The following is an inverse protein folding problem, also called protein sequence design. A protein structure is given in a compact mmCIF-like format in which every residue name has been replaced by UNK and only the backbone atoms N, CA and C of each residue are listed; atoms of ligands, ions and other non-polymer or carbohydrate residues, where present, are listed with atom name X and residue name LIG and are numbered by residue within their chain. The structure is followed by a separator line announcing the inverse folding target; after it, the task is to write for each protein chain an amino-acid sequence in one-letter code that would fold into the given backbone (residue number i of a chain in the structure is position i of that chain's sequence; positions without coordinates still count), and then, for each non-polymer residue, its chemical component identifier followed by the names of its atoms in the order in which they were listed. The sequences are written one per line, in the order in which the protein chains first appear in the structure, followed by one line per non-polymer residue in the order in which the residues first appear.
data_IF_372533282518
#
_entry.id   IF_372533282518
#
_cell.length_a   1.000
_cell.length_b   1.000
_cell.length_c   1.000
_cell.angle_alpha   90.00
_cell.angle_beta   90.00
_cell.angle_gamma   90.00
#
_symmetry.space_group_name_H-M   'P 1'
#
loop_
_entity.id
_entity.type
_entity.pdbx_description
1 polymer ?
#
# COMPACT_ATOMS: atom_id res chain seq x y z
N UNK A 1 -18.57 9.68 0.76
CA UNK A 1 -17.68 8.91 0.02
C UNK A 1 -18.11 7.29 0.15
N UNK A 2 -18.02 6.59 1.31
CA UNK A 2 -18.01 5.46 1.24
C UNK A 2 -19.30 4.83 0.84
N UNK A 3 -20.43 5.82 1.48
CA UNK A 3 -21.83 5.16 0.95
C UNK A 3 -22.01 5.39 -0.58
N UNK A 4 -21.29 6.13 -0.93
CA UNK A 4 -21.29 6.27 -2.43
C UNK A 4 -20.60 5.01 -3.22
N UNK A 5 -19.80 5.03 -3.02
CA UNK A 5 -19.13 3.51 -3.28
C UNK A 5 -19.39 2.38 -2.92
N UNK A 6 -20.26 2.28 -1.82
CA UNK A 6 -20.88 0.87 -1.36
C UNK A 6 -22.62 0.80 -2.60
N UNK A 7 -22.70 1.97 -2.92
CA UNK A 7 -24.73 2.35 -3.59
C UNK A 7 -23.86 1.60 -5.47
N UNK A 8 -22.41 1.27 -5.56
CA UNK A 8 -21.65 1.08 -7.21
C UNK A 8 -21.09 0.89 -7.01
N UNK A 9 -21.40 -1.11 -6.77
CA UNK A 9 -19.67 -1.71 -7.20
C UNK A 9 -18.94 -1.65 -7.80
N UNK A 10 -19.31 -1.04 -8.79
CA UNK A 10 -17.65 -0.41 -10.28
C UNK A 10 -16.78 0.37 -9.23
N UNK A 11 -17.40 1.34 -8.52
CA UNK A 11 -16.36 2.30 -8.14
C UNK A 11 -15.23 1.66 -7.13
N UNK A 12 -14.16 2.32 -6.81
CA UNK A 12 -12.83 1.93 -6.03
C UNK A 12 -12.94 3.27 -5.18
N UNK A 13 -11.64 3.04 -4.18
CA UNK A 13 -11.44 4.32 -3.66
C UNK A 13 -10.13 4.72 -3.77
N UNK A 14 -9.49 5.61 -3.95
CA UNK A 14 -8.02 5.82 -4.16
C UNK A 14 -7.20 6.17 -2.82
N UNK A 15 -6.71 5.64 -2.12
CA UNK A 15 -5.48 5.97 -0.91
C UNK A 15 -4.53 6.77 -1.51
N UNK A 16 -4.20 7.67 -0.86
CA UNK A 16 -2.99 8.60 -1.14
C UNK A 16 -2.04 9.39 0.27
N UNK A 17 -1.48 8.98 0.66
CA UNK A 17 -0.99 9.77 1.46
C UNK A 17 -0.56 11.46 1.40
N UNK A 18 -0.29 12.41 2.48
CA UNK A 18 -0.13 13.64 2.33
C UNK A 18 1.56 13.67 2.18
N UNK A 19 2.02 14.88 1.60
CA UNK A 19 3.66 14.80 1.21
C UNK A 19 4.28 14.41 2.73
N UNK A 20 3.85 15.32 3.47
CA UNK A 20 4.37 15.68 4.66
C UNK A 20 3.05 15.70 5.76
N UNK A 21 3.49 15.24 6.91
CA UNK A 21 2.34 15.63 7.99
C UNK A 21 1.74 16.55 8.26
N UNK A 22 0.29 16.72 7.94
CA UNK A 22 -0.55 18.05 8.26
C UNK A 22 -0.41 18.28 6.75
N UNK A 23 0.19 18.55 5.94
CA UNK A 23 0.14 18.92 4.59
C UNK A 23 -1.01 18.76 3.42
N UNK A 24 -1.73 19.62 2.81
CA UNK A 24 -2.89 19.49 2.29
C UNK A 24 -2.09 18.90 0.98
N UNK A 25 -1.16 18.77 0.01
CA UNK A 25 -0.42 18.06 -0.62
C UNK A 25 -0.52 16.43 -0.67
N UNK A 26 -0.78 16.32 -1.39
CA UNK A 26 -0.29 14.64 -1.69
C UNK A 26 1.43 14.25 -2.63
N UNK A 27 1.25 13.03 -2.19
CA UNK A 27 2.51 12.24 -3.13
C UNK A 27 1.60 11.90 -4.63
N UNK A 28 2.70 12.09 -5.57
CA UNK A 28 2.09 11.91 -7.21
C UNK A 28 1.41 10.11 -7.03
N UNK A 29 1.89 9.41 -6.05
CA UNK A 29 1.22 7.89 -6.51
C UNK A 29 0.56 7.52 -5.35
N UNK A 30 -0.75 6.51 -5.26
CA UNK A 30 -1.26 5.89 -4.46
C UNK A 30 -2.23 4.80 -5.33
N UNK A 31 -3.09 4.05 -4.02
CA UNK A 31 -3.45 3.07 -4.51
C UNK A 31 -4.63 2.83 -4.49
N UNK A 32 -5.59 2.23 -5.68
CA UNK A 32 -6.86 2.53 -5.85
C UNK A 32 -7.34 0.86 -5.31
N UNK A 33 -8.19 0.98 -4.13
CA UNK A 33 -9.09 -0.51 -3.47
C UNK A 33 -10.45 -0.47 -3.56
N UNK A 34 -11.18 -1.82 -3.53
CA UNK A 34 -12.38 -2.31 -3.69
C UNK A 34 -12.56 -2.07 -1.98
N UNK A 35 -13.93 -1.91 -1.20
CA UNK A 35 -14.05 -2.46 0.19
C UNK A 35 -14.60 -3.68 0.15
N UNK A 36 -14.00 -4.69 0.76
CA UNK A 36 -14.47 -6.20 1.23
C UNK A 36 -15.48 -5.79 2.20
N UNK A 37 -15.22 -5.44 3.10
CA UNK A 37 -16.08 -5.29 4.44
C UNK A 37 -16.57 -3.72 4.85
N UNK A 38 -17.44 -3.52 5.27
CA UNK A 38 -18.06 -2.46 5.57
C UNK A 38 -18.72 -2.49 6.74
N UNK A 39 -18.81 -1.77 8.22
CA UNK A 39 -19.68 -1.72 9.58
C UNK A 39 -19.66 -0.17 9.67
N UNK A 40 -20.86 0.46 9.51
CA UNK A 40 -21.30 1.94 10.04
C UNK A 40 -21.83 1.48 11.72
N UNK A 41 -20.94 2.22 12.22
CA UNK A 41 -20.76 2.56 13.89
C UNK A 41 -21.87 3.47 14.57
N UNK A 42 -22.09 3.36 15.94
CA UNK A 42 -23.41 4.25 15.90
C UNK A 42 -23.45 5.76 16.02
N UNK A 43 -22.07 6.33 15.65
CA UNK A 43 -21.86 7.66 15.59
C UNK A 43 -21.90 8.23 13.88
N UNK A 44 -22.10 7.76 13.02
CA UNK A 44 -22.05 7.34 11.63
C UNK A 44 -21.01 7.71 11.23
N UNK A 45 -19.60 7.25 11.47
CA UNK A 45 -18.45 6.62 11.23
C UNK A 45 -18.56 5.61 10.76
N UNK A 46 -17.85 4.88 9.62
CA UNK A 46 -17.19 3.73 8.86
C UNK A 46 -16.72 2.87 9.40
N UNK A 47 -16.25 1.86 9.81
CA UNK A 47 -14.72 1.23 9.77
C UNK A 47 -15.01 -0.02 8.12
N UNK A 48 -14.03 0.52 8.10
CA UNK A 48 -13.96 -0.36 5.87
C UNK A 48 -12.78 -0.94 6.34
N UNK A 49 -12.49 -2.57 5.92
CA UNK A 49 -11.46 -3.36 5.02
C UNK A 49 -10.95 -3.32 3.94
N UNK A 50 -10.25 -2.43 3.41
CA UNK A 50 -10.00 -1.96 1.85
C UNK A 50 -8.89 -3.10 1.08
N UNK A 51 -9.05 -3.75 -0.17
CA UNK A 51 -8.32 -4.69 -0.54
C UNK A 51 -7.94 -3.91 -1.37
N UNK A 52 -6.20 -3.45 -1.71
CA UNK A 52 -5.75 -2.90 -3.09
C UNK A 52 -5.64 -3.89 -3.86
N UNK A 53 -5.96 -2.86 -5.03
CA UNK A 53 -5.82 -3.66 -6.80
C UNK A 53 -4.86 -3.21 -7.55
N UNK A 54 -4.38 -1.51 -7.29
CA UNK A 54 -3.49 -1.40 -8.28
C UNK A 54 -3.25 0.17 -7.64
N UNK A 55 -1.58 0.60 -7.98
CA UNK A 55 -1.12 1.61 -7.63
C UNK A 55 -1.73 2.44 -8.92
N UNK A 56 -1.59 3.93 -9.06
CA UNK A 56 -2.09 4.74 -9.63
C UNK A 56 -1.25 6.03 -9.55
N UNK A 57 -1.40 6.73 -10.08
CA UNK A 57 -0.03 8.06 -10.58
C UNK A 57 -1.42 8.95 -10.55
N UNK A 58 -1.60 10.15 -9.59
CA UNK A 58 -2.15 11.43 -10.16
C UNK A 58 -1.84 12.30 -11.28
N UNK A 59 -2.76 12.38 -12.46
CA UNK A 59 -2.29 13.26 -13.02
C UNK A 59 -2.80 14.71 -12.40
N UNK A 60 -4.31 14.94 -12.37
CA UNK A 60 -5.29 16.26 -11.96
C UNK A 60 -6.28 16.08 -10.94
N UNK A 61 -6.23 16.55 -10.02
CA UNK A 61 -7.69 16.92 -9.07
C UNK A 61 -8.20 18.31 -9.60
N UNK A 62 -9.84 16.78 -9.44
CA UNK A 62 -10.91 17.59 -10.53
C UNK A 62 -11.70 18.61 -9.42
N UNK A 63 -12.33 19.88 -10.09
CA UNK A 63 -13.37 20.51 -9.23
C UNK A 63 -14.59 19.94 -9.39
N UNK A 64 -14.63 19.80 -7.86
CA UNK A 64 -16.06 19.15 -7.38
C UNK A 64 -16.68 19.50 -6.57
N UNK A 65 -18.10 19.94 -6.26
CA UNK A 65 -18.92 20.11 -5.20
C UNK A 65 -19.42 18.25 -4.31
N UNK A 66 -18.23 17.73 -4.52
CA UNK A 66 -18.39 16.83 -3.16
C UNK A 66 -17.83 17.08 -2.44
N UNK A 67 -17.99 16.20 -0.74
CA UNK A 67 -17.13 16.63 0.24
C UNK A 67 -15.87 15.86 0.42
N UNK A 68 -15.16 15.47 -1.01
CA UNK A 68 -14.50 14.53 -1.06
C UNK A 68 -13.35 14.82 -2.57
N UNK A 69 -12.29 14.59 -2.42
CA UNK A 69 -11.40 14.67 -3.84
C UNK A 69 -11.82 13.98 -4.47
N UNK A 70 -12.02 14.05 -5.86
CA UNK A 70 -11.79 13.50 -7.09
C UNK A 70 -10.34 13.67 -7.67
N UNK A 71 -9.68 12.64 -8.37
CA UNK A 71 -9.10 13.04 -9.16
C UNK A 71 -8.38 12.18 -10.31
N UNK A 72 -8.06 12.51 -11.56
CA UNK A 72 -8.19 11.71 -13.06
C UNK A 72 -6.82 11.09 -12.60
N UNK A 73 -6.84 9.83 -12.59
CA UNK A 73 -5.30 9.13 -12.40
C UNK A 73 -4.73 8.27 -13.89
N UNK A 74 -3.53 7.72 -13.87
CA UNK A 74 -3.30 6.90 -15.17
C UNK A 74 -2.46 5.53 -13.98
N UNK A 75 -3.03 4.47 -14.79
CA UNK A 75 -1.93 2.91 -14.39
C UNK A 75 -1.08 2.71 -15.14
N UNK A 76 -0.63 3.29 -16.17
CA UNK A 76 -0.02 2.85 -16.87
C UNK A 76 1.46 2.70 -16.67
N UNK A 77 2.33 3.29 -15.54
CA UNK A 77 3.43 2.93 -14.85
C UNK A 77 3.56 1.58 -13.78
N UNK A 78 2.02 0.70 -13.98
CA UNK A 78 1.88 0.29 -12.74
C UNK A 78 1.61 -1.11 -13.20
N UNK A 79 1.25 -1.78 -15.01
CA UNK A 79 0.70 -2.62 -15.12
C UNK A 79 0.91 -4.02 -14.52
N UNK A 80 2.08 -3.90 -13.82
CA UNK A 80 2.51 -5.28 -13.01
C UNK A 80 1.51 -5.80 -11.95
N UNK A 81 1.24 -4.62 -11.53
CA UNK A 81 0.30 -4.53 -10.00
C UNK A 81 -0.64 -5.76 -10.29
N UNK A 82 -1.19 -6.07 -11.54
CA UNK A 82 -2.86 -6.91 -11.60
C UNK A 82 -2.01 -8.05 -12.03
N UNK A 83 -0.75 -7.96 -12.48
CA UNK A 83 0.16 -9.50 -12.70
C UNK A 83 0.85 -10.32 -11.88
N UNK A 84 1.24 -11.68 -11.68
CA UNK A 84 1.59 -12.33 -10.34
C UNK A 84 2.97 -12.30 -10.80
N UNK A 85 3.19 -11.02 -10.29
CA UNK A 85 4.52 -10.59 -10.37
C UNK A 85 5.98 -11.57 -9.79
N UNK A 86 7.01 -11.91 -9.98
CA UNK A 86 7.99 -13.03 -9.52
C UNK A 86 9.24 -12.29 -9.52
N UNK A 87 9.42 -12.46 -8.16
CA UNK A 87 10.88 -11.95 -7.51
C UNK A 87 12.00 -12.73 -8.74
N UNK A 88 12.65 -11.74 -9.07
CA UNK A 88 13.96 -12.30 -9.79
C UNK A 88 15.09 -12.72 -9.01
N UNK A 89 15.30 -11.70 -8.12
CA UNK A 89 16.53 -11.97 -6.85
C UNK A 89 15.60 -12.90 -6.09
N UNK A 90 17.15 -13.11 -5.24
CA UNK A 90 17.10 -13.69 -4.16
C UNK A 90 16.73 -13.24 -2.43
N UNK A 91 15.51 -13.78 -2.07
CA UNK A 91 15.31 -13.55 -0.81
C UNK A 91 15.68 -13.52 1.10
N UNK A 92 16.92 -14.15 0.59
CA UNK A 92 17.81 -15.06 1.52
C UNK A 92 18.32 -13.27 2.44
N UNK A 93 18.98 -12.49 1.82
CA UNK A 93 19.12 -11.07 2.55
C UNK A 93 17.46 -10.70 2.85
N UNK A 94 16.63 -10.49 2.33
CA UNK A 94 15.04 -10.17 3.10
C UNK A 94 15.54 -10.64 4.42
N UNK A 95 14.82 -12.25 4.29
CA UNK A 95 15.27 -12.31 5.77
C UNK A 95 16.26 -12.27 6.71
N UNK A 96 17.17 -12.37 6.19
CA UNK A 96 18.51 -12.31 7.22
C UNK A 96 18.30 -10.60 7.64
N UNK A 97 18.17 -9.72 6.68
CA UNK A 97 18.13 -7.94 7.09
C UNK A 97 16.48 -7.97 8.27
N UNK A 98 15.33 -9.03 7.82
CA UNK A 98 14.00 -9.01 8.79
C UNK A 98 14.28 -9.64 10.08
N UNK A 99 15.31 -10.18 10.44
CA UNK A 99 15.99 -10.54 11.80
C UNK A 99 16.43 -9.46 12.54
N UNK A 100 17.32 -9.66 11.75
CA UNK A 100 18.22 -8.15 12.50
C UNK A 100 17.17 -7.20 13.15
N UNK A 101 16.54 -6.58 12.09
CA UNK A 101 15.30 -5.69 12.03
C UNK A 101 14.03 -6.13 13.35
N UNK A 102 13.73 -6.99 13.56
CA UNK A 102 12.84 -7.74 14.42
C UNK A 102 13.34 -8.03 15.40
N UNK A 103 14.87 -8.63 15.67
CA UNK A 103 15.72 -8.71 17.12
C UNK A 103 15.93 -7.18 17.69
N UNK A 104 16.18 -5.87 16.37
CA UNK A 104 16.57 -4.39 17.03
C UNK A 104 14.63 -3.96 17.88
N UNK A 105 13.92 -4.24 16.73
CA UNK A 105 12.41 -3.67 17.60
C UNK A 105 11.86 -4.23 18.59
N UNK A 106 12.50 -5.64 19.37
CA UNK A 106 11.91 -6.66 20.08
C UNK A 106 10.63 -6.87 19.32
N UNK A 107 10.44 -7.72 17.95
CA UNK A 107 8.94 -8.07 17.40
C UNK A 107 8.90 -9.28 17.91
N UNK A 108 7.86 -9.84 17.93
CA UNK A 108 7.74 -11.42 18.65
C UNK A 108 7.14 -11.91 16.84
N UNK A 109 8.19 -13.07 16.08
CA UNK A 109 7.79 -13.43 14.67
C UNK A 109 7.50 -14.97 15.29
N UNK A 110 6.96 -15.41 14.43
CA UNK A 110 6.41 -16.85 13.98
C UNK A 110 7.18 -17.40 13.23
N UNK A 111 8.13 -17.44 13.02
CA UNK A 111 9.26 -17.59 11.46
C UNK A 111 8.79 -18.66 11.03
N UNK A 112 8.20 -19.70 11.39
CA UNK A 112 7.45 -20.94 10.74
C UNK A 112 6.34 -20.58 9.99
N UNK A 113 5.51 -19.12 9.89
CA UNK A 113 4.74 -18.52 9.07
C UNK A 113 4.85 -18.26 8.14
N UNK A 114 6.26 -17.04 8.88
CA UNK A 114 6.68 -16.88 7.43
C UNK A 114 7.32 -17.06 6.32
N UNK A 115 8.03 -18.32 6.64
CA UNK A 115 8.72 -18.63 5.68
C UNK A 115 7.58 -20.05 5.07
N UNK A 116 5.93 -19.67 5.10
CA UNK A 116 5.58 -20.20 4.36
C UNK A 116 4.86 -19.32 3.25
N UNK A 117 5.11 -17.96 3.37
CA UNK A 117 4.61 -16.86 2.88
C UNK A 117 5.24 -16.66 1.10
N UNK A 118 5.14 -16.70 0.16
CA UNK A 118 5.35 -16.91 -0.70
C UNK A 118 5.94 -15.23 -1.32
N UNK A 119 7.13 -15.25 -1.85
CA UNK A 119 8.15 -14.64 -1.36
C UNK A 119 7.57 -12.93 -1.99
N UNK A 120 7.15 -12.94 -2.99
CA UNK A 120 6.32 -12.26 -3.49
C UNK A 120 5.19 -11.11 -2.81
N UNK A 121 4.74 -12.32 -2.34
CA UNK A 121 3.70 -11.66 -1.07
C UNK A 121 4.40 -10.94 0.21
N UNK A 122 5.29 -11.95 0.48
CA UNK A 122 6.30 -11.55 1.52
C UNK A 122 6.73 -9.80 1.64
N UNK A 123 7.63 -9.40 0.72
CA UNK A 123 7.69 -8.48 0.73
C UNK A 123 6.93 -7.23 0.89
N UNK A 124 5.42 -7.17 0.01
CA UNK A 124 4.19 -6.28 0.41
C UNK A 124 3.94 -6.62 1.89
N UNK A 125 3.95 -7.70 2.07
CA UNK A 125 3.34 -7.69 3.51
C UNK A 125 4.63 -6.72 4.58
N UNK A 126 5.69 -7.06 4.65
CA UNK A 126 6.52 -6.17 5.35
C UNK A 126 6.48 -4.91 4.79
N UNK A 127 6.55 -4.36 3.86
CA UNK A 127 7.01 -2.70 3.36
C UNK A 127 5.49 -2.47 3.88
N UNK A 128 3.50 -2.86 4.23
CA UNK A 128 2.83 -2.38 4.97
C UNK A 128 3.00 -2.42 6.38
N UNK A 129 3.53 -3.52 7.22
CA UNK A 129 3.40 -4.10 8.37
C UNK A 129 4.52 -3.37 9.43
N UNK A 130 5.52 -3.19 8.40
CA UNK A 130 6.63 -2.72 9.44
C UNK A 130 6.35 -1.34 9.89
N UNK A 131 7.44 -0.91 10.53
CA UNK A 131 6.77 0.61 11.36
C UNK A 131 8.20 1.31 10.90
N UNK A 132 7.40 2.00 9.77
CA UNK A 132 8.13 2.86 8.50
C UNK A 132 7.56 3.84 8.60
N UNK A 133 8.35 5.22 8.27
CA UNK A 133 7.72 6.41 8.20
C UNK A 133 7.02 6.68 6.80
N UNK A 134 6.09 7.32 6.62
CA UNK A 134 5.05 8.02 5.75
C UNK A 134 6.13 7.98 4.80
N UNK A 135 6.98 8.85 4.47
CA UNK A 135 8.02 9.06 3.59
C UNK A 135 9.36 7.70 2.88
N UNK A 136 8.91 6.49 4.19
CA UNK A 136 9.56 5.32 3.35
C UNK A 136 9.00 4.50 3.04
N UNK A 137 7.75 4.44 3.66
CA UNK A 137 6.18 3.37 3.01
C UNK A 137 6.01 4.02 1.40
N UNK A 138 6.08 5.47 1.45
CA UNK A 138 5.90 6.01 -0.22
C UNK A 138 7.24 5.78 -1.20
N UNK A 139 8.50 5.41 -0.46
CA UNK A 139 9.30 5.56 -1.45
C UNK A 139 9.18 3.62 -1.56
N UNK A 140 8.61 2.82 -0.83
CA UNK A 140 8.46 1.30 -0.82
C UNK A 140 7.36 1.76 -2.15
N UNK A 141 6.25 2.16 -1.63
CA UNK A 141 4.55 2.04 -2.64
C UNK A 141 5.15 2.83 -4.23
N UNK A 142 6.60 3.60 -4.58
CA UNK A 142 7.00 4.35 -5.49
C UNK A 142 7.97 3.32 -6.25
N UNK A 143 8.22 2.56 -5.80
CA UNK A 143 9.68 1.24 -6.48
C UNK A 143 8.74 0.81 -7.60
N UNK A 144 9.32 1.27 -8.82
CA UNK A 144 8.76 0.64 -10.43
C UNK A 144 8.50 -0.63 -10.36
N UNK A 145 9.70 -1.60 -9.45
CA UNK A 145 9.26 -3.27 -9.67
C UNK A 145 9.17 -3.84 -8.43
N UNK A 146 8.43 -4.69 -8.11
CA UNK A 146 9.03 -5.91 -6.86
C UNK A 146 10.45 -6.07 -6.59
N UNK A 147 11.36 -6.06 -7.40
CA UNK A 147 12.89 -6.43 -7.07
C UNK A 147 13.60 -5.03 -6.43
N UNK A 148 13.24 -4.09 -7.11
CA UNK A 148 13.33 -2.90 -6.70
C UNK A 148 12.40 -2.71 -5.39
N UNK A 149 11.40 -2.82 -4.92
CA UNK A 149 10.78 -2.40 -3.56
C UNK A 149 11.85 -3.71 -3.21
N UNK A 150 12.08 -4.51 -3.03
CA UNK A 150 12.96 -5.75 -2.39
C UNK A 150 14.29 -5.21 -1.78
N UNK A 151 14.88 -4.53 -2.79
CA UNK A 151 16.43 -3.82 -2.32
C UNK A 151 15.78 -2.46 -1.82
N UNK A 152 14.94 -1.62 -1.31
CA UNK A 152 14.51 -0.63 -1.03
C UNK A 152 13.90 -0.92 0.43
N UNK A 153 13.17 -1.94 0.46
CA UNK A 153 13.18 -2.84 1.87
C UNK A 153 14.16 -3.35 2.51
N UNK A 154 14.95 -3.95 2.04
CA UNK A 154 16.33 -4.09 2.54
C UNK A 154 17.08 -2.95 3.11
N UNK A 155 17.18 -1.99 1.97
CA UNK A 155 17.94 -0.70 2.79
C UNK A 155 17.76 0.12 4.11
N UNK A 156 16.29 -0.23 4.23
CA UNK A 156 15.52 -0.08 5.26
C UNK A 156 15.74 -0.71 6.54
N UNK A 157 15.74 -1.54 6.73
CA UNK A 157 15.94 -3.12 7.76
C UNK A 157 17.44 -2.37 8.35
#
# INVERSE_FOLDING_TARGET
MVEHVLENDELMIGIIQPEALDSKKLCDVGCAGTIEHSQQLPKGNYLIQLHGKSRFQIVEELETDTLYRKARVEYSSFTHDIEDACLSKDIELLYKNFREYSERNKLKIEWEKIEEIPANYLVNLLSMNLDFSGIEKQTLLESPDLDSRLEDLIALM
#
